data_IF_546945717567
#
_entry.id   IF_546945717567
#
_cell.length_a   1.000
_cell.length_b   1.000
_cell.length_c   1.000
_cell.angle_alpha   90.00
_cell.angle_beta   90.00
_cell.angle_gamma   90.00
#
_symmetry.space_group_name_H-M   'P 1'
#
loop_
_entity.id
_entity.type
_entity.pdbx_description
1 polymer ?
#
# COMPACT_ATOMS: atom_id res chain seq x y z
N UNK A 1 4.50 2.83 0.11
CA UNK A 1 3.91 2.94 0.90
C UNK A 1 2.04 3.19 0.87
N UNK A 2 1.82 4.11 0.75
CA UNK A 2 0.81 4.45 0.22
C UNK A 2 0.34 4.35 -1.40
N UNK A 3 -0.49 3.56 -2.05
CA UNK A 3 -0.58 3.70 -3.59
C UNK A 3 -1.76 4.69 -3.91
N UNK A 4 -3.31 4.74 -3.32
CA UNK A 4 -4.07 4.95 -4.19
C UNK A 4 -5.09 5.49 -3.04
N UNK A 5 -5.61 7.11 -3.34
CA UNK A 5 -6.34 7.66 -2.26
C UNK A 5 -7.70 7.84 -2.63
N UNK A 6 -8.80 8.22 -1.73
CA UNK A 6 -9.99 8.20 -2.15
C UNK A 6 -10.41 9.51 -1.15
N UNK A 7 -10.77 10.91 -1.56
CA UNK A 7 -10.99 11.81 -0.51
C UNK A 7 -12.51 12.79 -1.39
N UNK A 8 -12.75 13.25 -0.50
CA UNK A 8 -14.09 14.16 -0.78
C UNK A 8 -14.44 15.36 0.02
N UNK A 9 -14.22 16.21 -0.57
CA UNK A 9 -14.56 17.71 -0.28
C UNK A 9 -16.34 17.95 -0.13
N UNK A 10 -16.82 19.10 0.36
CA UNK A 10 -18.01 19.05 1.11
C UNK A 10 -18.15 20.73 0.78
N UNK A 11 -16.82 21.50 1.18
CA UNK A 11 -16.82 23.17 1.00
C UNK A 11 -17.18 23.57 -0.37
N UNK A 12 -17.93 24.55 -0.45
CA UNK A 12 -18.05 24.66 -1.92
C UNK A 12 -17.40 25.81 -2.66
N UNK A 13 -17.02 26.63 -1.94
CA UNK A 13 -15.53 27.67 -2.16
C UNK A 13 -14.25 26.65 -2.85
N UNK A 14 -14.26 25.99 -2.27
CA UNK A 14 -13.10 25.15 -2.12
C UNK A 14 -13.62 23.96 -3.46
N UNK A 15 -14.26 23.49 -3.47
CA UNK A 15 -14.89 22.56 -5.27
C UNK A 15 -14.73 23.57 -5.70
N UNK A 16 -15.35 24.94 -6.15
CA UNK A 16 -15.27 25.57 -6.99
C UNK A 16 -13.71 25.82 -7.39
N UNK A 17 -12.65 26.33 -7.03
CA UNK A 17 -11.73 26.65 -6.96
C UNK A 17 -10.81 25.54 -7.57
N UNK A 18 -10.88 24.09 -6.76
CA UNK A 18 -10.09 22.76 -7.53
C UNK A 18 -10.59 22.99 -9.15
N UNK A 19 -12.31 23.05 -9.46
CA UNK A 19 -13.11 22.31 -10.42
C UNK A 19 -12.74 23.51 -11.49
N UNK A 20 -12.64 24.41 -11.54
CA UNK A 20 -11.84 25.58 -12.68
C UNK A 20 -10.71 25.80 -12.96
N UNK A 21 -9.45 24.54 -11.97
CA UNK A 21 -8.38 24.70 -12.54
C UNK A 21 -7.56 24.12 -13.90
N UNK A 22 -6.96 25.03 -14.51
CA UNK A 22 -6.93 24.55 -15.96
C UNK A 22 -6.33 23.42 -16.44
N UNK A 23 -5.46 22.99 -15.33
CA UNK A 23 -4.79 22.00 -16.06
C UNK A 23 -5.50 20.26 -15.64
N UNK A 24 -7.21 20.78 -15.42
CA UNK A 24 -7.71 19.58 -15.66
C UNK A 24 -8.25 19.49 -16.62
N UNK A 25 -8.00 17.97 -17.23
CA UNK A 25 -8.49 17.61 -18.48
C UNK A 25 -9.61 16.64 -18.50
N UNK A 26 -10.87 17.20 -19.03
CA UNK A 26 -11.97 16.59 -19.27
C UNK A 26 -11.62 15.11 -19.66
N UNK A 27 -12.33 14.34 -19.20
CA UNK A 27 -12.49 12.84 -19.08
C UNK A 27 -13.80 12.24 -19.89
N UNK A 28 -15.00 12.84 -19.56
CA UNK A 28 -16.21 12.47 -19.95
C UNK A 28 -17.32 12.82 -18.62
N UNK A 29 -18.50 12.27 -19.19
CA UNK A 29 -19.96 12.13 -18.43
C UNK A 29 -20.27 11.25 -18.36
N UNK A 30 -21.16 10.87 -17.18
CA UNK A 30 -22.02 9.81 -16.47
C UNK A 30 -23.04 10.03 -16.01
N UNK A 31 -24.07 9.10 -16.22
CA UNK A 31 -25.35 9.18 -15.21
C UNK A 31 -25.52 8.62 -14.16
N UNK A 32 -25.78 8.99 -12.95
CA UNK A 32 -26.10 8.50 -11.55
C UNK A 32 -27.41 8.52 -11.35
N UNK A 33 -28.29 8.06 -11.09
CA UNK A 33 -29.65 8.19 -10.27
C UNK A 33 -29.65 8.43 -9.12
N UNK A 34 -30.33 9.11 -8.67
CA UNK A 34 -30.00 9.78 -6.97
C UNK A 34 -31.38 10.05 -6.68
N UNK A 35 -32.47 9.37 -5.87
CA UNK A 35 -33.64 9.82 -5.62
C UNK A 35 -34.67 9.72 -6.43
N UNK A 36 -34.96 9.01 -7.57
CA UNK A 36 -35.49 9.33 -8.85
C UNK A 36 -34.93 9.95 -9.88
N UNK A 37 -33.95 10.61 -9.62
CA UNK A 37 -33.66 11.88 -10.71
C UNK A 37 -32.13 10.93 -11.39
N UNK A 38 -32.33 10.85 -12.49
CA UNK A 38 -31.18 11.03 -13.42
C UNK A 38 -30.23 12.28 -13.79
N UNK A 39 -28.87 11.88 -12.49
CA UNK A 39 -27.85 13.35 -12.46
C UNK A 39 -26.81 12.81 -13.65
N UNK A 40 -26.39 13.94 -14.30
CA UNK A 40 -24.94 13.66 -14.72
C UNK A 40 -24.00 13.94 -14.18
N UNK A 41 -22.64 13.70 -14.13
CA UNK A 41 -21.99 13.34 -13.53
C UNK A 41 -20.51 13.69 -14.78
N UNK A 42 -19.50 15.09 -14.35
CA UNK A 42 -19.04 15.06 -15.23
C UNK A 42 -17.24 14.64 -14.06
N UNK A 43 -16.65 14.06 -15.17
CA UNK A 43 -14.88 13.72 -14.52
C UNK A 43 -14.08 14.29 -15.50
N UNK A 44 -13.30 15.14 -14.37
CA UNK A 44 -11.71 15.54 -15.10
C UNK A 44 -10.68 14.69 -14.38
N UNK A 45 -9.60 14.77 -15.12
CA UNK A 45 -8.33 13.78 -14.57
C UNK A 45 -6.91 14.96 -15.04
N UNK A 46 -6.08 14.62 -13.82
CA UNK A 46 -4.63 15.42 -14.16
C UNK A 46 -3.51 14.06 -12.98
N UNK A 47 -2.56 13.17 -14.18
CA UNK A 47 -1.74 12.90 -13.89
C UNK A 47 -2.15 11.57 -12.71
N UNK A 48 -2.83 10.71 -13.24
CA UNK A 48 -3.91 9.68 -12.89
C UNK A 48 -5.19 9.77 -11.84
N UNK A 49 -4.97 10.95 -11.13
CA UNK A 49 -6.19 11.50 -10.38
C UNK A 49 -7.24 12.23 -10.76
N UNK A 50 -8.65 11.47 -10.55
CA UNK A 50 -9.54 11.23 -11.33
C UNK A 50 -11.10 12.65 -10.78
N UNK A 51 -11.30 13.58 -10.78
CA UNK A 51 -11.98 14.38 -10.29
C UNK A 51 -13.91 14.12 -10.72
N UNK A 52 -14.48 13.74 -9.74
CA UNK A 52 -15.93 13.99 -10.07
C UNK A 52 -16.75 14.56 -9.09
N UNK A 53 -17.32 15.55 -10.06
CA UNK A 53 -18.32 16.80 -9.56
C UNK A 53 -19.42 16.27 -9.03
N UNK A 54 -20.23 16.05 -7.93
CA UNK A 54 -21.52 15.67 -7.65
C UNK A 54 -22.30 17.33 -7.34
N UNK A 55 -23.60 17.16 -6.87
CA UNK A 55 -24.30 18.40 -6.66
C UNK A 55 -23.45 18.86 -5.46
N UNK A 56 -23.52 18.17 -4.32
CA UNK A 56 -23.24 18.73 -3.22
C UNK A 56 -21.51 18.49 -2.41
N UNK A 57 -20.81 17.67 -3.74
CA UNK A 57 -19.56 17.49 -3.18
C UNK A 57 -18.27 16.97 -4.65
N UNK A 58 -17.33 17.10 -4.28
CA UNK A 58 -15.89 16.99 -4.94
C UNK A 58 -15.90 15.58 -4.51
N UNK A 59 -15.50 14.42 -5.04
CA UNK A 59 -14.44 13.69 -4.92
C UNK A 59 -13.42 13.30 -6.05
N UNK A 60 -12.21 13.30 -5.24
CA UNK A 60 -10.38 12.77 -5.91
C UNK A 60 -10.45 11.56 -5.67
N UNK A 61 -10.06 10.84 -6.50
CA UNK A 61 -9.17 9.55 -5.99
C UNK A 61 -8.18 9.29 -7.50
N UNK A 62 -7.31 8.25 -7.05
CA UNK A 62 -6.06 8.24 -7.58
C UNK A 62 -4.96 7.52 -7.03
N UNK A 63 -3.68 6.91 -7.83
CA UNK A 63 -2.81 6.78 -7.02
C UNK A 63 -1.73 7.87 -7.32
N UNK A 64 -1.47 8.55 -5.99
CA UNK A 64 -0.53 9.12 -5.54
C UNK A 64 1.11 8.79 -6.20
N UNK A 65 1.13 7.53 -6.05
CA UNK A 65 2.53 7.05 -6.47
C UNK A 65 2.26 6.37 -8.50
N UNK A 66 1.46 6.89 -8.35
CA UNK A 66 1.25 7.13 -10.11
C UNK A 66 1.79 8.88 -10.40
N UNK A 67 0.88 9.78 -9.66
CA UNK A 67 1.18 11.14 -9.65
C UNK A 67 2.61 11.63 -9.68
N UNK A 68 3.16 10.65 -8.60
CA UNK A 68 4.89 11.06 -8.54
C UNK A 68 5.57 10.74 -9.43
N UNK A 69 5.06 9.85 -10.13
CA UNK A 69 6.36 8.95 -11.53
C UNK A 69 5.21 9.58 -12.50
N UNK A 70 5.12 10.86 -12.68
CA UNK A 70 4.43 11.40 -13.62
C UNK A 70 3.37 10.58 -14.65
N UNK A 71 2.56 9.84 -13.93
CA UNK A 71 1.67 8.97 -14.47
C UNK A 71 1.62 7.74 -15.12
N UNK A 72 2.80 7.35 -14.81
CA UNK A 72 3.02 6.01 -15.93
C UNK A 72 3.06 4.89 -14.89
N UNK A 73 3.82 4.76 -13.50
CA UNK A 73 3.27 3.31 -13.29
C UNK A 73 3.76 4.19 -11.83
N UNK A 74 3.36 2.16 -11.08
CA UNK A 74 3.68 2.57 -9.19
C UNK A 74 4.41 1.12 -9.06
N UNK A 75 5.57 0.97 -9.55
CA UNK A 75 6.23 -0.36 -9.90
C UNK A 75 7.37 -0.02 -8.24
N UNK A 76 8.29 1.03 -8.93
CA UNK A 76 9.51 1.46 -8.06
C UNK A 76 9.33 1.90 -6.20
N UNK A 77 9.97 2.19 -5.76
CA UNK A 77 9.61 2.29 -4.62
C UNK A 77 9.19 3.93 -4.12
N UNK A 78 8.51 4.18 -3.85
CA UNK A 78 7.54 5.15 -2.80
C UNK A 78 7.62 5.32 -1.52
N UNK A 79 8.49 6.32 -0.87
CA UNK A 79 9.05 6.60 0.43
C UNK A 79 7.96 6.88 1.25
N UNK A 80 7.85 7.37 2.33
CA UNK A 80 7.30 7.95 3.26
C UNK A 80 7.08 9.53 2.73
N UNK A 81 8.80 9.71 2.78
CA UNK A 81 8.78 11.68 2.26
C UNK A 81 8.52 12.05 1.20
N UNK A 82 8.88 11.01 -0.17
CA UNK A 82 8.39 11.05 -1.08
C UNK A 82 6.56 11.45 -1.73
N UNK A 83 6.00 10.28 -0.91
CA UNK A 83 4.44 10.62 -0.48
C UNK A 83 3.85 12.22 -0.07
N UNK A 84 4.31 12.40 1.44
CA UNK A 84 4.21 13.47 1.58
C UNK A 84 4.84 14.76 0.78
N UNK A 85 5.76 14.86 0.15
CA UNK A 85 5.68 15.87 -0.61
C UNK A 85 4.79 15.85 -2.30
N UNK A 86 4.12 14.32 -2.27
CA UNK A 86 3.61 14.17 -3.62
C UNK A 86 2.41 15.09 -3.21
N UNK A 87 1.70 15.10 -2.09
CA UNK A 87 0.81 15.41 -1.43
C UNK A 87 0.72 16.75 -1.10
N UNK A 88 1.96 17.29 -0.63
CA UNK A 88 2.14 19.23 -1.12
C UNK A 88 2.09 19.62 -2.09
N UNK A 89 2.67 18.74 -2.87
CA UNK A 89 2.60 19.12 -4.40
C UNK A 89 0.64 19.45 -5.21
N UNK A 90 0.13 18.37 -5.00
CA UNK A 90 -0.97 18.04 -4.99
C UNK A 90 -1.75 19.68 -4.29
N UNK A 91 -1.66 19.25 -3.10
CA UNK A 91 -2.04 20.51 -2.78
C UNK A 91 -2.33 22.20 -3.31
N UNK A 92 -0.28 22.46 -3.41
CA UNK A 92 -0.63 23.55 -4.20
C UNK A 92 -0.99 23.68 -5.41
N UNK A 93 -0.92 22.86 -6.07
CA UNK A 93 -1.13 22.46 -7.92
C UNK A 93 -2.60 22.94 -7.73
N UNK A 94 -3.76 22.28 -6.79
CA UNK A 94 -5.11 22.62 -7.02
C UNK A 94 -5.58 23.49 -5.67
N UNK A 95 -4.27 23.92 -5.33
CA UNK A 95 -5.03 24.88 -3.67
C UNK A 95 -5.92 24.41 -2.99
N UNK A 96 -5.47 23.25 -2.33
CA UNK A 96 -6.22 22.02 -1.60
C UNK A 96 -6.37 22.71 0.08
N UNK A 97 -7.50 22.98 0.91
CA UNK A 97 -7.15 22.88 2.28
C UNK A 97 -7.51 21.38 2.73
N UNK A 98 -6.06 21.28 2.74
CA UNK A 98 -5.87 19.48 3.55
C UNK A 98 -6.79 19.01 4.51
N UNK A 99 -7.27 19.88 5.17
CA UNK A 99 -8.49 19.84 6.24
C UNK A 99 -9.55 19.53 5.93
N UNK A 100 -10.05 20.35 4.87
CA UNK A 100 -11.32 19.85 4.30
C UNK A 100 -11.74 18.66 3.62
N UNK A 101 -10.03 17.96 3.33
CA UNK A 101 -10.33 16.42 2.06
C UNK A 101 -10.17 15.54 3.43
N UNK A 102 -11.90 14.92 3.36
CA UNK A 102 -12.11 13.77 3.90
C UNK A 102 -11.30 12.58 3.13
N UNK A 103 -10.96 11.83 4.13
CA UNK A 103 -10.21 9.98 3.06
C UNK A 103 -10.96 9.29 3.63
N UNK A 104 -11.74 8.81 2.54
CA UNK A 104 -13.09 7.60 1.90
C UNK A 104 -12.16 6.46 1.90
N UNK A 105 -11.25 6.39 1.01
CA UNK A 105 -10.61 5.16 0.81
C UNK A 105 -8.76 5.36 1.04
N UNK A 106 -8.22 4.40 0.96
CA UNK A 106 -6.83 4.24 1.12
C UNK A 106 -6.51 2.76 0.27
N UNK A 107 -5.22 3.10 -0.10
CA UNK A 107 -4.63 1.53 -0.72
C UNK A 107 -3.31 1.78 -0.30
N UNK A 108 -2.89 0.86 0.91
CA UNK A 108 -1.27 1.14 1.50
C UNK A 108 -0.39 -0.28 1.28
N UNK A 109 0.37 -0.74 1.30
CA UNK A 109 1.31 -2.14 0.72
C UNK A 109 2.98 -1.67 1.03
N UNK A 110 3.47 -2.57 0.65
CA UNK A 110 4.71 -2.67 0.21
C UNK A 110 5.05 -3.95 -0.68
N UNK A 111 6.11 -3.48 -1.40
CA UNK A 111 6.76 -4.02 -2.52
C UNK A 111 7.93 -4.77 -1.94
N UNK A 112 8.40 -6.32 -1.74
CA UNK A 112 9.15 -7.42 -1.10
C UNK A 112 9.83 -8.16 -2.33
N UNK A 113 11.06 -8.41 -2.43
CA UNK A 113 11.20 -9.77 -3.21
C UNK A 113 11.53 -11.10 -2.28
N UNK A 114 10.76 -11.80 -2.14
CA UNK A 114 11.09 -13.06 -1.50
C UNK A 114 12.25 -13.95 -2.23
N UNK A 115 12.79 -14.96 -1.69
CA UNK A 115 13.41 -15.74 -1.70
C UNK A 115 13.04 -17.03 -2.59
N UNK A 116 11.48 -16.88 -2.66
CA UNK A 116 11.40 -18.20 -3.73
C UNK A 116 10.68 -17.01 -4.58
N UNK A 117 10.38 -17.85 -5.78
CA UNK A 117 9.39 -17.61 -7.02
C UNK A 117 7.75 -17.01 -6.17
N UNK A 118 7.90 -15.61 -6.66
CA UNK A 118 6.24 -14.95 -6.11
C UNK A 118 5.08 -16.05 -6.71
N UNK A 119 4.88 -16.67 -7.62
CA UNK A 119 4.07 -17.16 -8.44
C UNK A 119 3.36 -18.70 -6.73
N UNK A 120 4.95 -18.68 -6.48
CA UNK A 120 4.48 -19.60 -5.81
C UNK A 120 4.13 -19.28 -3.96
N UNK A 121 4.89 -18.60 -3.91
CA UNK A 121 4.48 -17.62 -2.56
C UNK A 121 2.96 -17.33 -2.75
N UNK A 122 2.40 -16.65 -4.02
CA UNK A 122 0.84 -16.34 -3.88
C UNK A 122 0.34 -17.33 -4.25
N UNK A 123 0.22 -18.92 -4.60
CA UNK A 123 -0.27 -20.26 -4.90
C UNK A 123 -0.09 -20.17 -3.42
N UNK A 124 0.54 -20.51 -2.22
CA UNK A 124 0.25 -21.33 -1.18
C UNK A 124 -0.26 -20.28 0.22
N UNK A 125 -0.57 -18.78 -0.49
CA UNK A 125 -1.51 -17.99 1.10
C UNK A 125 -3.16 -18.63 0.78
N UNK A 126 -2.78 -18.87 2.02
CA UNK A 126 -4.55 -20.03 1.98
C UNK A 126 -5.82 -19.43 2.37
N UNK A 127 -5.31 -18.47 3.99
CA UNK A 127 -6.45 -17.85 4.27
C UNK A 127 -5.94 -16.02 4.55
N UNK A 128 -6.85 -15.16 5.01
CA UNK A 128 -6.79 -13.61 6.06
C UNK A 128 -7.61 -14.14 6.71
N UNK A 129 -6.97 -14.21 8.48
CA UNK A 129 -8.13 -14.09 9.47
C UNK A 129 -9.26 -15.72 9.09
N UNK A 130 -10.29 -15.91 9.15
CA UNK A 130 -10.89 -16.59 8.76
C UNK A 130 -11.46 -16.56 7.41
N UNK A 131 -11.02 -16.44 6.68
CA UNK A 131 -11.49 -15.72 4.87
C UNK A 131 -10.33 -16.74 4.11
N UNK A 132 -11.05 -17.51 3.47
CA UNK A 132 -10.04 -18.33 2.44
C UNK A 132 -9.48 -16.97 1.35
N UNK A 133 -8.54 -16.90 0.99
CA UNK A 133 -7.91 -16.22 -0.10
C UNK A 133 -8.96 -16.31 -1.73
N UNK A 134 -9.55 -15.75 -2.21
CA UNK A 134 -10.13 -16.00 -3.63
C UNK A 134 -8.69 -15.12 -4.97
N UNK A 135 -8.93 -16.02 -6.13
CA UNK A 135 -9.00 -15.41 -7.26
C UNK A 135 -9.35 -14.80 -8.26
N UNK A 136 -9.06 -13.74 -8.34
CA UNK A 136 -10.55 -13.07 -9.77
C UNK A 136 -9.85 -13.97 -10.59
N UNK A 137 -10.85 -14.03 -11.36
CA UNK A 137 -10.92 -15.35 -12.29
C UNK A 137 -9.86 -14.72 -13.77
N UNK A 138 -9.49 -13.74 -14.08
CA UNK A 138 -8.50 -13.13 -14.84
C UNK A 138 -7.04 -13.28 -13.97
N UNK A 139 -6.59 -13.39 -13.08
CA UNK A 139 -5.14 -12.91 -12.62
C UNK A 139 -4.68 -14.31 -11.65
N UNK A 140 -4.12 -15.33 -12.17
CA UNK A 140 -3.32 -16.53 -11.20
C UNK A 140 -2.56 -16.07 -10.59
N UNK A 141 -1.67 -15.05 -10.58
CA UNK A 141 -0.46 -14.43 -9.36
C UNK A 141 -1.16 -13.59 -8.72
N UNK A 142 -2.44 -13.58 -8.39
CA UNK A 142 -2.94 -12.28 -7.75
C UNK A 142 -4.55 -13.35 -6.91
N UNK A 143 -4.20 -13.30 -5.08
CA UNK A 143 -4.97 -13.28 -4.23
C UNK A 143 -5.82 -11.99 -3.97
N UNK A 144 -6.88 -12.19 -3.19
CA UNK A 144 -7.54 -11.61 -2.43
C UNK A 144 -8.48 -11.92 -1.68
N UNK A 145 -8.50 -11.42 0.37
CA UNK A 145 -9.02 -11.86 1.40
C UNK A 145 -10.08 -10.34 1.73
N UNK A 146 -10.51 -10.80 2.77
CA UNK A 146 -11.47 -9.69 3.71
C UNK A 146 -12.72 -9.64 2.91
N UNK A 147 -13.02 -8.19 4.04
CA UNK A 147 -14.71 -8.08 3.59
C UNK A 147 -14.61 -6.71 2.53
N UNK A 148 -15.60 -7.25 1.30
CA UNK A 148 -15.86 -6.28 -0.13
C UNK A 148 -16.32 -4.79 0.43
N UNK A 149 -17.28 -5.30 1.28
CA UNK A 149 -18.00 -4.01 1.44
C UNK A 149 -16.81 -2.76 2.46
N UNK A 150 -15.50 -3.12 2.85
CA UNK A 150 -15.11 -2.61 4.29
C UNK A 150 -13.67 -2.56 4.09
N UNK A 151 -13.07 -3.91 3.81
CA UNK A 151 -11.58 -4.04 3.99
C UNK A 151 -11.32 -5.27 3.27
N UNK A 152 -10.23 -5.02 2.01
CA UNK A 152 -9.44 -6.44 1.76
C UNK A 152 -7.71 -6.06 1.70
N UNK A 153 -7.54 -7.63 1.97
CA UNK A 153 -6.23 -7.50 1.90
C UNK A 153 -5.93 -8.26 0.48
N UNK A 154 -5.11 -7.78 -0.58
CA UNK A 154 -4.53 -7.92 -1.49
C UNK A 154 -2.98 -8.49 -1.78
N UNK A 155 -2.72 -9.74 -2.29
CA UNK A 155 -1.55 -10.08 -1.93
C UNK A 155 -0.94 -10.83 -3.68
N UNK A 156 -0.17 -10.39 -4.62
CA UNK A 156 -0.10 -10.80 -5.90
C UNK A 156 1.56 -10.99 -6.38
N UNK A 157 2.17 -11.10 -7.48
CA UNK A 157 3.10 -10.78 -8.08
C UNK A 157 2.74 -9.16 -8.70
N UNK A 158 3.68 -8.38 -8.25
CA UNK A 158 3.57 -6.62 -9.06
C UNK A 158 4.46 -7.34 -10.13
N UNK A 159 5.52 -7.80 -10.17
CA UNK A 159 6.44 -7.94 -11.66
C UNK A 159 5.55 -8.37 -12.46
N UNK A 160 4.46 -9.20 -13.09
CA UNK A 160 3.37 -9.62 -14.06
C UNK A 160 2.70 -8.13 -14.78
N UNK A 161 2.79 -7.32 -13.49
CA UNK A 161 1.60 -6.18 -14.06
C UNK A 161 2.91 -5.04 -14.63
N UNK A 162 4.28 -5.01 -13.97
CA UNK A 162 5.75 -4.21 -14.33
C UNK A 162 6.49 -5.16 -14.54
N UNK A 163 6.53 -5.75 -15.99
CA UNK A 163 7.76 -6.52 -16.11
C UNK A 163 8.80 -5.82 -16.31
N UNK A 164 9.11 -4.68 -16.96
CA UNK A 164 10.35 -3.60 -17.32
C UNK A 164 10.55 -2.63 -16.03
N UNK A 165 9.76 -2.86 -14.92
CA UNK A 165 10.02 -1.68 -13.90
C UNK A 165 10.22 -2.75 -12.53
N UNK A 166 10.59 -4.23 -12.13
CA UNK A 166 10.40 -4.72 -11.07
C UNK A 166 10.74 -6.48 -12.11
N UNK A 167 11.25 -7.11 -10.42
CA UNK A 167 11.64 -8.27 -11.33
C UNK A 167 11.04 -9.42 -9.92
N UNK A 168 10.25 -10.41 -9.73
CA UNK A 168 10.06 -11.55 -8.83
C UNK A 168 9.39 -10.42 -6.94
N UNK A 169 8.74 -9.76 -7.78
CA UNK A 169 8.13 -8.21 -6.90
C UNK A 169 6.78 -9.32 -5.81
N UNK A 170 6.27 -8.97 -4.66
CA UNK A 170 5.82 -9.97 -3.98
C UNK A 170 4.59 -8.70 -3.85
N UNK A 171 4.11 -7.82 -3.94
CA UNK A 171 2.89 -6.48 -3.22
C UNK A 171 2.32 -7.55 -2.07
N UNK A 172 2.08 -6.99 -0.91
CA UNK A 172 0.99 -6.96 0.53
C UNK A 172 0.73 -5.72 0.33
N UNK A 173 -0.63 -5.43 0.49
CA UNK A 173 -1.38 -4.25 0.18
C UNK A 173 -2.89 -4.32 0.80
N UNK A 174 -3.23 -3.57 1.60
CA UNK A 174 -4.63 -3.17 1.97
C UNK A 174 -5.36 -2.11 1.26
N UNK A 175 -6.44 -2.75 0.99
CA UNK A 175 -7.65 -2.08 -0.09
C UNK A 175 -8.93 -1.23 0.97
N UNK A 176 -8.68 -0.21 2.00
CA UNK A 176 -10.13 -0.04 2.30
C UNK A 176 -11.09 0.45 1.89
N UNK A 177 -12.17 0.11 2.21
CA UNK A 177 -13.43 0.94 1.45
C UNK A 177 -14.47 1.52 1.91
N UNK A 178 -14.10 2.03 3.42
CA UNK A 178 -14.70 2.60 4.01
C UNK A 178 -14.26 3.62 4.96
N UNK A 179 -14.59 4.99 4.96
CA UNK A 179 -13.90 5.59 5.92
C UNK A 179 -14.08 5.41 7.50
N UNK A 180 -14.73 4.54 7.75
CA UNK A 180 -15.22 3.89 9.39
C UNK A 180 -13.57 2.82 9.06
N UNK A 181 -12.88 2.52 8.71
CA UNK A 181 -11.53 1.64 8.73
C UNK A 181 -10.42 2.55 9.40
N UNK A 182 -10.55 3.61 8.15
CA UNK A 182 -9.32 4.57 8.15
C UNK A 182 -9.18 5.28 9.43
N UNK A 183 -10.78 6.24 9.92
CA UNK A 183 -10.87 6.48 10.61
C UNK A 183 -10.65 5.61 12.04
N UNK A 184 -10.85 4.61 12.29
CA UNK A 184 -9.93 3.57 13.23
C UNK A 184 -9.01 3.77 13.66
N UNK A 185 -8.28 4.32 12.89
CA UNK A 185 -6.70 4.36 13.00
C UNK A 185 -6.10 5.66 12.64
N UNK A 186 -7.05 6.70 13.24
CA UNK A 186 -6.86 7.88 13.79
C UNK A 186 -6.46 9.00 12.43
N UNK A 187 -7.14 8.31 11.16
CA UNK A 187 -6.92 9.04 9.99
C UNK A 187 -8.43 9.80 9.38
N UNK A 188 -8.37 10.79 9.15
CA UNK A 188 -9.59 11.53 8.81
C UNK A 188 -9.69 12.18 7.61
N UNK A 189 -8.81 13.08 7.29
CA UNK A 189 -8.12 14.28 5.91
C UNK A 189 -7.14 14.10 5.39
N UNK A 190 -6.97 14.49 4.45
CA UNK A 190 -5.31 14.08 3.99
C UNK A 190 -4.73 14.58 4.36
N UNK A 191 -4.44 16.16 5.35
CA UNK A 191 -3.50 16.55 6.25
C UNK A 191 -3.24 15.59 7.32
N UNK A 192 -4.04 14.32 7.99
CA UNK A 192 -3.04 13.26 8.55
C UNK A 192 -2.02 12.68 7.74
N UNK A 193 -1.93 12.50 6.30
CA UNK A 193 -1.41 12.11 5.35
C UNK A 193 0.16 13.03 5.12
N UNK A 194 0.41 14.36 5.83
CA UNK A 194 1.27 14.98 5.89
C UNK A 194 2.09 14.57 7.21
N UNK A 195 1.60 14.00 8.03
CA UNK A 195 2.09 13.31 9.23
C UNK A 195 2.91 12.71 9.45
N UNK A 196 4.42 12.34 9.35
CA UNK A 196 4.95 11.38 9.72
C UNK A 196 4.43 10.03 10.74
N UNK A 197 3.94 10.40 12.39
CA UNK A 197 3.50 9.61 13.08
C UNK A 197 2.58 8.75 12.44
N UNK A 198 1.51 8.82 11.34
CA UNK A 198 0.30 8.73 10.98
C UNK A 198 0.99 7.56 10.09
N UNK A 199 1.84 7.38 9.39
CA UNK A 199 2.30 5.93 8.87
C UNK A 199 2.88 4.89 9.60
N UNK A 200 3.27 5.63 10.63
CA UNK A 200 4.25 4.18 12.04
C UNK A 200 2.17 3.45 12.26
N UNK A 201 1.54 3.75 12.23
CA UNK A 201 -0.29 3.04 12.37
C UNK A 201 -0.57 2.75 11.72
N UNK A 202 -0.09 3.21 10.12
CA UNK A 202 -0.48 2.14 8.87
C UNK A 202 0.16 0.91 8.80
N UNK A 203 1.50 1.05 9.10
CA UNK A 203 2.73 0.08 9.28
C UNK A 203 2.23 -0.90 10.47
N UNK A 204 1.74 -0.40 11.18
CA UNK A 204 1.18 -1.55 11.97
C UNK A 204 0.14 -2.03 11.78
N UNK A 205 -0.65 -1.24 11.06
CA UNK A 205 -1.84 -1.92 10.33
C UNK A 205 -1.12 -2.75 9.38
N UNK A 206 -0.63 -2.95 8.59
CA UNK A 206 0.20 -3.85 7.79
C UNK A 206 0.59 -5.02 7.97
N UNK A 207 1.40 -4.89 8.74
CA UNK A 207 2.08 -6.10 9.45
C UNK A 207 0.72 -6.72 10.36
N UNK A 208 -0.13 -6.47 11.10
CA UNK A 208 -0.94 -6.81 11.72
C UNK A 208 -1.72 -7.82 10.54
N UNK A 209 -2.27 -7.28 9.60
CA UNK A 209 -2.69 -7.78 8.48
C UNK A 209 -2.23 -9.03 7.99
N UNK A 210 -0.93 -9.04 7.98
CA UNK A 210 0.27 -10.42 7.43
C UNK A 210 0.05 -10.99 8.89
N UNK A 211 0.19 -11.11 10.12
CA UNK A 211 -0.38 -11.78 11.36
C UNK A 211 -1.11 -12.80 11.31
N UNK A 212 -2.12 -11.77 10.47
CA UNK A 212 -3.57 -12.59 10.11
C UNK A 212 -3.69 -13.79 8.89
N UNK A 213 -2.68 -13.85 7.94
CA UNK A 213 -1.99 -14.77 6.83
C UNK A 213 -2.29 -16.10 7.70
N UNK A 214 -2.30 -17.44 6.59
CA UNK A 214 -1.85 -18.53 6.48
C UNK A 214 -1.08 -18.93 5.34
N UNK A 215 -0.20 -19.15 5.49
CA UNK A 215 0.94 -19.43 4.74
C UNK A 215 1.52 -20.66 4.55
N UNK A 216 0.64 -21.52 3.55
CA UNK A 216 1.75 -22.90 3.43
C UNK A 216 2.64 -22.88 3.18
N UNK A 217 3.82 -23.48 3.88
CA UNK A 217 5.29 -24.01 3.65
C UNK A 217 5.52 -25.48 3.53
N UNK A 218 5.18 -25.69 2.17
CA UNK A 218 5.77 -26.92 2.37
C UNK A 218 6.99 -27.42 2.07
N UNK A 219 7.80 -26.85 1.58
CA UNK A 219 9.34 -27.24 2.41
C UNK A 219 9.83 -27.33 3.52
N UNK A 220 8.96 -27.19 4.67
CA UNK A 220 9.13 -27.94 6.28
C UNK A 220 8.04 -29.17 6.49
N UNK A 221 9.07 -29.88 6.96
CA UNK A 221 8.19 -31.27 7.53
C UNK A 221 7.06 -31.17 8.86
N UNK A 222 6.25 -31.09 8.60
CA UNK A 222 5.35 -31.23 9.66
C UNK A 222 3.87 -32.15 8.83
N UNK A 223 2.99 -32.40 10.19
CA UNK A 223 1.83 -33.11 9.73
C UNK A 223 1.08 -32.68 8.57
N UNK A 224 0.94 -33.67 7.86
CA UNK A 224 0.21 -33.48 6.34
C UNK A 224 -1.08 -32.76 6.44
N UNK A 225 -1.36 -33.15 7.35
CA UNK A 225 -2.90 -32.34 7.90
C UNK A 225 -3.39 -30.82 7.74
N UNK A 226 -1.87 -30.47 8.11
CA UNK A 226 -1.65 -28.96 8.21
C UNK A 226 -1.79 -28.02 6.23
N UNK A 227 -1.38 -28.90 5.43
CA UNK A 227 -0.97 -28.78 4.13
C UNK A 227 -2.36 -29.10 3.30
N UNK A 228 -3.45 -29.71 4.51
CA UNK A 228 -4.92 -29.63 3.36
C UNK A 228 -5.65 -28.78 3.59
N UNK A 229 -6.09 -27.82 2.78
CA UNK A 229 -7.51 -27.18 2.61
C UNK A 229 -8.89 -27.73 3.87
N UNK A 230 -9.07 -28.93 3.50
CA UNK A 230 -10.24 -29.51 4.26
C UNK A 230 -10.15 -29.46 5.74
N UNK A 231 -8.73 -29.52 6.38
CA UNK A 231 -8.51 -29.68 8.05
C UNK A 231 -9.00 -28.45 8.19
N UNK A 232 -8.40 -26.90 7.71
CA UNK A 232 -8.70 -25.92 7.97
C UNK A 232 -10.14 -25.54 7.47
N UNK A 233 -10.99 -26.07 6.80
CA UNK A 233 -12.40 -25.95 6.88
C UNK A 233 -13.29 -26.38 7.68
N UNK A 234 -12.98 -27.80 8.32
CA UNK A 234 -13.49 -28.28 9.43
C UNK A 234 -13.33 -27.66 10.56
N UNK A 235 -11.68 -27.74 10.66
CA UNK A 235 -11.89 -26.59 12.15
C UNK A 235 -13.04 -25.54 12.15
N UNK A 236 -12.95 -24.76 10.90
CA UNK A 236 -13.94 -23.49 10.76
C UNK A 236 -15.44 -23.83 11.23
N UNK A 237 -15.75 -25.08 10.73
CA UNK A 237 -17.22 -25.34 10.46
C UNK A 237 -17.57 -25.94 12.02
N UNK A 238 -16.61 -26.62 12.46
CA UNK A 238 -16.86 -27.72 13.75
C UNK A 238 -16.29 -27.28 14.84
N UNK A 239 -15.38 -26.02 14.97
CA UNK A 239 -14.73 -25.59 15.84
C UNK A 239 -15.67 -24.99 17.05
N UNK A 240 -14.74 -24.12 18.20
CA UNK A 240 -14.59 -23.39 18.74
C UNK A 240 -14.19 -22.32 18.13
N UNK A 241 -14.91 -21.20 18.34
CA UNK A 241 -14.28 -19.46 18.11
C UNK A 241 -12.77 -19.42 17.86
N UNK A 242 -12.07 -20.03 18.69
CA UNK A 242 -10.59 -19.74 18.72
C UNK A 242 -9.35 -21.03 18.43
N UNK A 243 -10.12 -22.31 18.09
CA UNK A 243 -9.57 -23.21 17.21
C UNK A 243 -8.38 -22.90 16.29
N UNK A 244 -9.17 -22.50 14.71
CA UNK A 244 -8.56 -21.65 14.09
C UNK A 244 -7.27 -21.15 14.40
N UNK A 245 -7.23 -20.64 14.87
CA UNK A 245 -5.96 -19.60 15.36
C UNK A 245 -5.01 -20.34 16.39
N UNK A 246 -5.79 -20.87 17.30
CA UNK A 246 -4.62 -22.08 17.97
C UNK A 246 -4.11 -22.92 16.88
N UNK A 247 -4.62 -23.68 15.90
CA UNK A 247 -4.04 -24.14 15.23
C UNK A 247 -3.24 -23.81 14.27
N UNK A 248 -3.24 -22.96 13.26
CA UNK A 248 -2.27 -21.63 13.04
C UNK A 248 -0.90 -21.69 13.63
N UNK A 249 -1.28 -20.90 14.95
CA UNK A 249 0.11 -20.65 16.14
C UNK A 249 0.52 -22.22 15.96
N UNK A 250 -0.21 -23.21 16.47
CA UNK A 250 0.78 -24.77 16.56
C UNK A 250 1.64 -24.61 15.38
N UNK A 251 1.15 -24.37 14.00
CA UNK A 251 1.26 -24.86 12.78
C UNK A 251 2.01 -23.98 12.73
N UNK A 252 2.49 -22.69 12.89
CA UNK A 252 3.92 -22.08 12.91
C UNK A 252 4.67 -22.33 13.87
N UNK A 253 4.71 -22.49 15.10
CA UNK A 253 5.61 -23.60 15.57
C UNK A 253 6.57 -24.14 15.59
N UNK A 254 5.57 -25.57 14.69
CA UNK A 254 6.07 -26.74 13.81
C UNK A 254 6.42 -26.09 12.80
N UNK A 255 6.73 -25.11 12.63
CA UNK A 255 7.60 -24.51 10.78
C UNK A 255 9.12 -24.46 11.40
N UNK A 256 9.08 -23.86 13.07
CA UNK A 256 10.36 -22.96 13.15
C UNK A 256 10.33 -21.68 12.81
N UNK A 257 11.22 -21.19 13.30
CA UNK A 257 11.75 -19.54 13.16
C UNK A 257 12.23 -19.36 11.55
N UNK A 258 12.77 -20.48 10.73
CA UNK A 258 13.46 -20.28 9.71
C UNK A 258 12.42 -20.42 8.53
N UNK A 259 10.77 -20.26 9.26
CA UNK A 259 10.05 -20.68 8.29
C UNK A 259 9.66 -19.80 6.72
N UNK A 260 8.85 -19.98 5.91
CA UNK A 260 8.72 -18.56 4.69
C UNK A 260 7.94 -17.57 5.19
N UNK A 261 6.81 -18.03 6.05
CA UNK A 261 6.23 -16.79 6.89
C UNK A 261 7.04 -16.03 7.66
N UNK A 262 7.62 -15.98 8.50
CA UNK A 262 8.40 -15.29 9.45
C UNK A 262 9.31 -14.29 8.45
N UNK A 263 9.93 -15.81 7.25
CA UNK A 263 11.50 -14.46 6.69
C UNK A 263 10.75 -13.58 5.50
N UNK A 264 9.74 -14.07 4.60
CA UNK A 264 8.75 -13.11 4.29
C UNK A 264 8.58 -11.37 5.33
N UNK A 265 7.65 -11.70 6.19
CA UNK A 265 7.61 -10.36 7.17
C UNK A 265 8.99 -9.94 7.60
N UNK A 266 10.34 -10.74 8.13
CA UNK A 266 11.20 -9.94 8.24
C UNK A 266 11.66 -9.31 6.77
N UNK A 267 11.28 -9.35 5.49
CA UNK A 267 11.98 -8.47 4.53
C UNK A 267 10.71 -7.70 4.25
N UNK A 268 9.42 -7.70 4.64
CA UNK A 268 8.44 -6.38 4.61
C UNK A 268 8.93 -5.87 5.89
N UNK A 269 9.83 -5.96 6.60
CA UNK A 269 9.65 -5.43 7.97
C UNK A 269 11.14 -4.28 7.51
N UNK A 270 12.20 -4.78 7.03
CA UNK A 270 13.42 -4.31 6.43
C UNK A 270 12.96 -3.65 5.41
N UNK A 271 12.31 -4.08 4.66
CA UNK A 271 11.62 -2.61 3.52
C UNK A 271 11.03 -1.67 3.87
N UNK A 272 10.13 -1.81 4.67
CA UNK A 272 9.31 -0.65 5.40
C UNK A 272 10.37 0.24 6.34
N UNK A 273 11.42 -0.35 7.10
CA UNK A 273 12.50 0.79 7.25
C UNK A 273 13.21 1.21 6.15
N UNK A 274 13.44 0.74 5.29
CA UNK A 274 14.04 1.33 3.96
C UNK A 274 12.64 2.09 3.66
N UNK A 275 11.97 2.00 3.32
CA UNK A 275 10.62 3.40 2.92
C UNK A 275 10.65 4.53 3.83
N UNK A 276 10.93 4.05 5.29
CA UNK A 276 11.15 5.31 6.28
C UNK A 276 12.19 5.77 6.13
N UNK A 277 13.35 5.72 5.48
CA UNK A 277 14.51 6.67 6.10
C UNK A 277 14.16 7.60 4.52
N UNK A 278 15.01 8.92 5.12
CA UNK A 278 15.29 9.98 4.37
C UNK A 278 16.38 9.70 3.53
N UNK A 279 16.04 10.40 2.36
CA UNK A 279 17.48 10.17 1.29
C UNK A 279 17.87 11.48 1.59
N UNK A 280 19.36 11.51 2.48
CA UNK A 280 19.94 12.45 2.63
C UNK A 280 20.66 12.34 0.98
N UNK A 281 20.29 13.42 0.26
CA UNK A 281 21.12 13.51 -0.99
C UNK A 281 22.57 13.13 -0.83
N UNK A 282 22.72 12.69 -1.74
CA UNK A 282 24.27 11.99 -1.37
C UNK A 282 25.25 13.18 -2.37
N UNK A 283 25.10 14.51 -2.04
CA UNK A 283 26.25 15.52 -2.65
C UNK A 283 27.04 15.91 -1.45
N UNK A 284 27.48 15.32 -0.88
CA UNK A 284 28.79 15.26 -0.55
C UNK A 284 29.92 15.06 -1.62
N UNK A 285 30.28 16.31 -2.63
CA UNK A 285 31.18 16.15 -2.92
C UNK A 285 32.41 16.13 -1.51
N UNK A 286 33.35 15.03 -1.52
CA UNK A 286 34.23 14.85 -0.70
C UNK A 286 35.41 15.61 -1.47
N UNK A 287 35.49 17.03 -1.65
CA UNK A 287 36.71 17.33 -1.86
C UNK A 287 37.97 16.80 -0.83
N UNK A 288 38.91 15.89 -1.62
CA UNK A 288 40.11 15.49 -1.14
C UNK A 288 40.73 16.95 -0.97
N UNK A 289 40.66 16.74 0.56
CA UNK A 289 41.40 18.27 1.25
C UNK A 289 43.28 17.64 1.22
N UNK A 290 43.88 17.39 -0.10
CA UNK A 290 44.99 16.91 -0.40
C UNK A 290 45.92 18.24 0.71
N UNK A 291 46.09 17.31 2.06
CA UNK A 291 46.93 17.52 2.74
C UNK A 291 48.48 17.72 2.42
N UNK A 292 48.83 18.80 2.32
CA UNK A 292 50.52 19.27 1.88
C UNK A 292 51.18 18.58 2.79
N UNK A 293 51.99 17.44 2.96
CA UNK A 293 53.11 17.60 3.42
C UNK A 293 54.31 17.98 3.24
N UNK A 294 54.64 19.29 3.65
CA UNK A 294 55.86 19.88 3.69
C UNK A 294 57.25 19.57 4.21
N UNK A 295 57.72 18.67 4.05
CA UNK A 295 59.06 18.07 4.34
C UNK A 295 60.03 19.24 4.40
N UNK A 296 60.48 19.56 5.83
CA UNK A 296 61.35 20.13 6.02
C UNK A 296 62.65 19.99 6.17
N UNK A 297 64.08 19.89 5.25
CA UNK A 297 64.65 19.13 5.16
C UNK A 297 65.97 19.84 5.98
N UNK A 298 66.62 19.40 6.84
CA UNK A 298 67.45 20.29 7.76
C UNK A 298 68.59 19.99 7.39
N UNK A 299 69.36 20.37 6.50
CA UNK A 299 70.72 20.02 6.33
C UNK A 299 71.52 20.23 7.50
N UNK A 300 72.46 19.28 8.16
CA UNK A 300 73.73 19.70 9.13
C UNK A 300 74.63 19.83 8.30
N UNK A 301 75.47 20.97 8.73
CA UNK A 301 77.00 20.82 8.76
C UNK A 301 77.56 20.18 9.56
#
# INVERSE_FOLDING_TARGET
MIDFIKIRITDEALINQVWNNEVLIYQGKSEKRFDDEIKELVTKSYKNLYFTKFQNRLEIKGSLHYFFNDGLHNANDFKIYDCIQTIEQIKELFKLDLNKCKLINLEYGVNVNPIIPVVDLVQNLIYHEKRQFTRPTTHFNYKIAGNEAYKQVKAYDKSVQFPNHCNNTFRFEIKTKQAKFINSLGLFTLQNLTEIKHYDLLIHSLLKEWDNVLLFDKTKAVEDKFFNTNFWEEILKNGNRNKFNNQKRLYYKKLGADSLYINIKTIMQAKINHLKSVQIPTTINLETAQVKIIFKTIYKK
#
